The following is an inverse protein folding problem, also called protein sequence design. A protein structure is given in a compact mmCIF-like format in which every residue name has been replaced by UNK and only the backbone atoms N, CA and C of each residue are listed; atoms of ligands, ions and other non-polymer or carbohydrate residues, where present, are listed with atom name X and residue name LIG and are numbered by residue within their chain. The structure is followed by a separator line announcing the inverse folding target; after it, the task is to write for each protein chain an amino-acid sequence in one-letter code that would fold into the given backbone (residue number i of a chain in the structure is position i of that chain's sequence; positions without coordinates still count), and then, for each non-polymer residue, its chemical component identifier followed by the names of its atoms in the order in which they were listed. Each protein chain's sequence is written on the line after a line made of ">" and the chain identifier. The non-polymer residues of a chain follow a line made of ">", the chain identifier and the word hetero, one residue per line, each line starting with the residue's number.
data_IF_501863239244
#
_entry.id   IF_501863239244
#
_cell.length_a   1.000
_cell.length_b   1.000
_cell.length_c   1.000
_cell.angle_alpha   90.00
_cell.angle_beta   90.00
_cell.angle_gamma   90.00
#
_symmetry.space_group_name_H-M   'P 1'
#
loop_
_entity.id
_entity.type
_entity.pdbx_description
1 polymer ?
#
# COMPACT_ATOMS: atom_id res chain seq x y z
N UNK A 1 -10.04 16.43 -0.22
CA UNK A 1 -10.86 16.91 -1.42
C UNK A 1 -10.01 16.66 -2.95
N UNK A 2 -10.39 16.00 -3.81
CA UNK A 2 -9.22 15.73 -5.07
C UNK A 2 -9.99 16.33 -6.47
N UNK A 3 -9.37 16.39 -7.01
CA UNK A 3 -9.63 17.23 -8.23
C UNK A 3 -9.35 16.23 -9.39
N UNK A 4 -8.39 15.19 -9.37
CA UNK A 4 -8.04 14.28 -10.50
C UNK A 4 -9.24 13.01 -9.70
N UNK A 5 -9.80 12.08 -10.53
CA UNK A 5 -10.71 10.70 -10.16
C UNK A 5 -9.95 9.90 -9.68
N UNK A 6 -10.75 9.34 -8.36
CA UNK A 6 -9.44 7.87 -8.19
C UNK A 6 -8.53 7.21 -8.60
N UNK A 7 -8.19 6.71 -8.36
CA UNK A 7 -7.10 5.26 -9.17
C UNK A 7 -8.36 3.99 -8.69
N UNK A 8 -8.36 3.29 -9.70
CA UNK A 8 -8.90 1.76 -9.16
C UNK A 8 -8.68 1.16 -8.26
N UNK A 9 -7.42 0.87 -7.73
CA UNK A 9 -7.22 0.61 -6.35
C UNK A 9 -6.45 2.02 -5.55
N UNK A 10 -6.81 1.65 -3.98
CA UNK A 10 -6.08 2.26 -3.01
C UNK A 10 -5.14 1.70 -2.19
N UNK A 11 -3.94 1.85 -2.18
CA UNK A 11 -3.09 0.81 -0.94
C UNK A 11 -2.59 1.64 0.13
N UNK A 12 -2.71 1.32 1.40
CA UNK A 12 -2.34 2.52 2.38
C UNK A 12 -0.84 1.06 3.35
N UNK A 13 0.10 1.89 3.13
CA UNK A 13 1.28 1.52 4.55
C UNK A 13 1.23 1.73 5.64
N UNK A 14 0.97 1.59 6.72
CA UNK A 14 0.76 1.53 7.77
C UNK A 14 2.12 2.77 8.19
N UNK A 15 2.78 3.51 9.17
CA UNK A 15 3.40 4.25 9.44
C UNK A 15 3.58 4.61 10.54
N UNK A 16 2.72 4.35 11.28
CA UNK A 16 2.22 4.61 13.06
C UNK A 16 3.55 3.80 14.01
N UNK A 17 3.62 4.30 14.78
CA UNK A 17 4.80 3.82 15.97
C UNK A 17 4.79 2.36 15.84
N UNK A 18 3.50 1.87 15.95
CA UNK A 18 4.24 -0.30 15.87
C UNK A 18 4.08 -0.53 15.04
N UNK A 19 3.82 0.17 13.84
CA UNK A 19 4.56 -0.86 12.46
C UNK A 19 6.44 -0.14 12.15
N UNK A 20 5.99 1.15 12.47
CA UNK A 20 7.52 1.25 12.47
C UNK A 20 8.85 0.81 13.32
N UNK A 21 8.52 0.44 14.60
CA UNK A 21 9.26 -0.29 15.75
C UNK A 21 9.38 -1.76 15.27
N UNK A 22 8.35 -2.35 14.43
CA UNK A 22 8.56 -3.87 13.76
C UNK A 22 8.84 -3.65 11.87
N UNK A 23 9.31 -2.58 11.92
CA UNK A 23 10.37 -2.63 10.47
C UNK A 23 8.96 -2.57 9.26
N UNK A 24 8.14 -1.57 9.44
CA UNK A 24 6.91 -1.42 8.32
C UNK A 24 7.80 -0.64 7.16
N UNK A 25 8.85 -0.02 7.09
CA UNK A 25 9.81 0.57 5.43
C UNK A 25 10.06 -0.19 5.34
N UNK A 26 10.48 -1.54 5.03
CA UNK A 26 10.90 -2.15 3.63
C UNK A 26 9.66 -2.60 3.29
N UNK A 27 8.63 -3.03 4.19
CA UNK A 27 7.11 -3.32 3.93
C UNK A 27 6.69 -1.96 2.28
N UNK A 28 6.61 -0.76 3.03
CA UNK A 28 6.46 -0.07 2.25
C UNK A 28 7.17 0.76 0.33
N UNK A 29 8.98 0.54 0.79
CA UNK A 29 9.56 0.72 -0.34
C UNK A 29 9.23 -0.72 -1.03
N UNK A 30 9.21 -2.00 -0.54
CA UNK A 30 9.05 -2.91 -1.42
C UNK A 30 7.50 -2.84 -2.12
N UNK A 31 6.14 -2.14 -1.72
CA UNK A 31 5.26 -1.48 -2.00
C UNK A 31 5.33 -0.19 -3.19
N UNK A 32 6.52 0.59 -3.03
CA UNK A 32 7.18 1.68 -3.99
C UNK A 32 7.58 1.06 -5.12
N UNK A 33 8.49 0.60 -5.09
CA UNK A 33 8.92 -0.45 -5.79
C UNK A 33 8.40 -1.04 -6.75
N UNK A 34 7.50 -2.11 -6.27
CA UNK A 34 6.58 -2.83 -7.11
C UNK A 34 5.77 -1.69 -8.59
N UNK A 35 5.06 -0.53 -7.52
CA UNK A 35 4.34 0.04 -8.04
C UNK A 35 4.97 1.30 -8.90
N UNK A 36 6.43 1.06 -8.92
CA UNK A 36 6.98 1.57 -9.63
C UNK A 36 7.31 3.59 -9.30
N UNK A 37 6.76 3.94 -8.06
CA UNK A 37 6.46 5.31 -7.81
C UNK A 37 7.98 5.50 -7.05
N UNK A 38 8.02 6.40 -7.12
CA UNK A 38 9.34 6.80 -5.89
C UNK A 38 9.05 7.47 -4.11
N UNK A 39 7.42 7.75 -4.29
CA UNK A 39 7.45 8.54 -3.42
C UNK A 39 5.29 7.88 -3.26
N UNK A 40 4.91 8.37 -2.48
CA UNK A 40 3.46 8.23 -2.16
C UNK A 40 2.90 9.15 -3.78
N UNK A 41 1.94 8.53 -4.34
CA UNK A 41 1.40 8.92 -5.06
C UNK A 41 0.32 8.42 -6.44
N UNK A 42 0.32 8.54 -7.15
CA UNK A 42 -0.90 7.57 -8.17
C UNK A 42 0.24 7.06 -8.96
N UNK A 43 -0.06 5.61 -9.88
CA UNK A 43 0.45 5.50 -10.70
C UNK A 43 0.38 5.71 -12.12
N UNK A 44 0.77 6.38 -13.14
CA UNK A 44 0.65 6.98 -13.94
C UNK A 44 -0.84 6.37 -15.30
N UNK A 45 -1.01 5.35 -15.20
CA UNK A 45 -1.73 4.58 -15.67
C UNK A 45 -3.27 4.45 -15.02
N UNK A 46 -3.42 5.25 -13.65
CA UNK A 46 -4.26 5.53 -13.05
C UNK A 46 -5.12 4.41 -12.22
N UNK A 47 -4.52 3.39 -12.17
CA UNK A 47 -4.95 2.22 -11.51
C UNK A 47 -4.84 1.69 -10.13
N UNK A 48 -3.47 2.60 -9.57
CA UNK A 48 -3.09 2.64 -8.00
C UNK A 48 -2.52 4.03 -7.27
N UNK A 49 -3.44 3.88 -6.85
CA UNK A 49 -2.57 5.13 -5.19
C UNK A 49 -2.05 4.29 -4.39
N UNK A 50 -1.06 4.81 -4.22
CA UNK A 50 -0.05 4.78 -2.90
C UNK A 50 0.17 5.21 -1.66
N UNK A 51 -0.79 5.46 -0.35
CA UNK A 51 -0.61 6.33 0.36
C UNK A 51 0.27 5.92 2.14
N UNK A 52 1.32 6.46 2.52
CA UNK A 52 1.60 6.28 3.87
C UNK A 52 0.33 6.62 5.05
N UNK A 53 0.00 5.85 5.76
CA UNK A 53 -1.36 6.51 6.76
C UNK A 53 -0.64 5.79 8.21
N UNK A 54 -0.93 7.02 9.19
CA UNK A 54 -0.17 7.25 10.54
C UNK A 54 -0.63 6.38 11.33
N UNK A 55 -2.12 5.32 10.96
CA UNK A 55 -3.02 4.71 11.72
C UNK A 55 -4.13 4.08 10.75
N UNK A 56 -3.61 2.60 10.58
CA UNK A 56 -4.89 1.28 10.50
C UNK A 56 -5.43 0.87 11.97
N UNK A 57 -5.51 1.44 12.46
CA UNK A 57 -6.27 0.81 13.97
C UNK A 57 -6.11 -0.56 14.41
N UNK A 58 -5.16 -1.15 13.61
CA UNK A 58 -4.68 -3.01 14.06
C UNK A 58 -3.29 -2.98 14.17
N UNK A 59 -2.74 -2.36 15.69
CA UNK A 59 -1.46 -2.34 16.21
C UNK A 59 -1.29 -3.91 16.46
N UNK A 60 -2.02 -4.57 16.73
CA UNK A 60 -2.05 -6.13 17.51
C UNK A 60 -1.31 -6.84 16.03
N UNK A 61 -1.58 -6.43 14.92
CA UNK A 61 -1.41 -7.33 13.72
C UNK A 61 0.27 -6.56 12.87
N UNK A 62 0.90 -5.59 13.49
CA UNK A 62 1.46 -5.04 13.10
C UNK A 62 2.75 -6.02 12.33
N UNK A 63 3.24 -5.33 10.87
CA UNK A 63 2.87 -4.27 10.61
C UNK A 63 1.63 -4.91 9.58
N UNK A 64 1.25 -3.41 9.37
CA UNK A 64 -0.17 -3.59 8.79
C UNK A 64 -0.09 -3.01 6.97
N UNK A 65 -0.92 -3.75 5.95
CA UNK A 65 -0.87 -2.43 4.88
C UNK A 65 -2.71 -2.54 4.84
N UNK A 66 -3.45 -1.81 3.68
CA UNK A 66 -4.41 -1.68 3.22
C UNK A 66 -4.67 -1.85 2.13
N UNK A 67 -5.50 -2.62 1.47
CA UNK A 67 -5.62 -2.67 0.21
C UNK A 67 -7.26 -2.62 -0.07
N UNK A 68 -7.82 -1.46 -1.08
CA UNK A 68 -8.98 -1.16 -0.67
C UNK A 68 -10.05 -1.12 0.38
N UNK A 69 -9.60 -0.51 1.07
CA UNK A 69 -9.69 -0.59 2.82
C UNK A 69 -9.81 -1.63 3.73
N UNK A 70 -9.53 -3.30 2.85
CA UNK A 70 -9.20 -4.15 3.15
C UNK A 70 -7.55 -4.51 4.14
N UNK A 71 -8.03 -4.62 5.50
CA UNK A 71 -6.38 -4.76 6.53
C UNK A 71 -6.06 -6.11 6.16
N UNK A 72 -4.32 -6.00 5.81
CA UNK A 72 -3.49 -6.90 5.50
C UNK A 72 -2.59 -7.10 7.00
N UNK A 73 -2.49 -7.69 8.17
CA UNK A 73 -1.88 -7.50 9.26
C UNK A 73 -0.69 -8.68 9.08
N UNK A 74 0.36 -8.49 9.71
CA UNK A 74 1.55 -9.08 9.62
C UNK A 74 2.15 -9.08 8.15
N UNK A 75 2.04 -7.70 7.57
CA UNK A 75 2.21 -7.73 6.02
C UNK A 75 3.92 -7.76 6.11
N UNK A 76 4.41 -8.68 4.39
CA UNK A 76 6.02 -8.54 4.56
C UNK A 76 6.09 -8.08 3.10
N UNK A 77 7.07 -7.67 2.87
CA UNK A 77 7.76 -6.83 1.66
C UNK A 77 7.48 -7.82 0.27
N UNK A 78 8.03 -8.76 1.00
CA UNK A 78 6.75 -10.12 -0.35
C UNK A 78 5.66 -9.66 -0.87
N UNK A 79 5.08 -10.14 -0.28
CA UNK A 79 3.19 -10.21 0.10
C UNK A 79 3.12 -8.54 -0.51
N UNK A 80 3.40 -7.51 -0.21
CA UNK A 80 3.32 -6.02 -0.91
C UNK A 80 3.60 -6.20 -2.29
N UNK A 81 4.71 -6.47 -3.01
CA UNK A 81 5.06 -7.00 -3.59
C UNK A 81 4.29 -7.71 -4.78
N UNK A 82 4.00 -8.72 -4.41
CA UNK A 82 2.78 -9.71 -4.87
C UNK A 82 1.45 -9.03 -5.28
N UNK A 83 1.01 -8.68 -3.77
CA UNK A 83 -0.50 -7.86 -4.02
C UNK A 83 -0.34 -6.42 -5.29
N UNK A 84 0.47 -5.78 -4.89
CA UNK A 84 0.68 -4.58 -6.07
C UNK A 84 1.05 -5.13 -7.63
N UNK A 85 2.02 -6.35 -7.88
CA UNK A 85 1.95 -6.76 -8.66
C UNK A 85 0.47 -7.11 -9.28
N UNK A 86 -0.20 -8.17 -8.66
CA UNK A 86 -1.64 -8.50 -8.68
C UNK A 86 -2.62 -7.25 -9.23
N UNK A 87 -2.66 -6.08 -8.21
CA UNK A 87 -3.53 -5.21 -8.54
C UNK A 87 -2.96 -4.82 -10.10
N UNK A 88 -1.63 -4.45 -10.50
CA UNK A 88 -1.01 -3.93 -11.35
C UNK A 88 -1.28 -5.22 -12.80
N UNK A 89 -1.85 -6.52 -12.66
CA UNK A 89 -2.22 -7.44 -13.32
C UNK A 89 -3.65 -7.33 -13.53
N UNK A 90 -4.20 -7.17 -13.10
CA UNK A 90 -5.99 -6.97 -13.01
C UNK A 90 -5.95 -6.14 -14.25
N UNK A 91 -5.93 -6.73 -15.51
CA UNK A 91 -6.50 -6.52 -17.27
C UNK A 91 -7.46 -7.42 -17.07
N UNK A 92 -9.31 -7.59 -17.30
CA UNK A 92 -9.64 -8.15 -17.88
C UNK A 92 -11.28 -8.24 -17.03
N UNK A 93 -12.17 -7.53 -17.77
CA UNK A 93 -13.65 -7.45 -16.87
C UNK A 93 -14.08 -6.09 -17.93
#
# INVERSE_FOLDING_TARGET
>A
FRFEPPCLHQVEGCWGASCHLVGAMPLIEAALQASGLETEGDTPDGRLTLRYNTCLGACSQAPVMAIDHHLIGRATPDLAKARIAELLAEQNG
#
